data_IF_902272877014
#
_entry.id   IF_902272877014
#
_cell.length_a   1.000
_cell.length_b   1.000
_cell.length_c   1.000
_cell.angle_alpha   90.00
_cell.angle_beta   90.00
_cell.angle_gamma   90.00
#
_symmetry.space_group_name_H-M   'P 1'
#
loop_
_entity.id
_entity.type
_entity.pdbx_description
1 polymer ?
#
# COMPACT_ATOMS: atom_id res chain seq x y z
N UNK A 1 47.54 19.95 -35.44
CA UNK A 1 46.56 18.77 -36.35
C UNK A 1 45.35 19.81 -36.21
N UNK A 2 44.50 19.78 -37.17
CA UNK A 2 43.52 20.73 -37.63
C UNK A 2 42.38 20.55 -36.26
N UNK A 3 41.65 21.21 -36.09
CA UNK A 3 40.70 21.85 -35.64
C UNK A 3 39.74 21.70 -36.73
N UNK A 4 39.08 20.61 -36.96
CA UNK A 4 37.99 20.53 -37.89
C UNK A 4 36.69 21.15 -37.06
N UNK A 5 36.13 22.07 -37.29
CA UNK A 5 35.11 23.16 -37.06
C UNK A 5 34.27 22.52 -38.24
N UNK A 6 32.98 21.30 -37.50
CA UNK A 6 31.81 20.61 -37.89
C UNK A 6 30.83 21.88 -37.86
N UNK A 7 30.52 22.66 -39.12
CA UNK A 7 29.47 23.30 -39.18
C UNK A 7 28.20 22.28 -39.17
N UNK A 8 27.39 22.52 -38.80
CA UNK A 8 26.30 22.17 -37.98
C UNK A 8 24.92 21.83 -39.07
N UNK A 9 25.61 20.86 -39.88
CA UNK A 9 24.54 20.87 -41.21
C UNK A 9 23.56 20.69 -40.89
N UNK A 10 22.17 21.10 -41.03
CA UNK A 10 20.86 21.47 -40.79
C UNK A 10 20.25 20.12 -41.52
N UNK A 11 20.28 19.04 -40.86
CA UNK A 11 19.46 17.90 -41.83
C UNK A 11 18.34 18.24 -41.98
N UNK A 12 18.14 18.46 -43.46
CA UNK A 12 16.86 18.17 -44.19
C UNK A 12 16.48 17.27 -44.44
N UNK A 13 15.40 16.46 -44.24
CA UNK A 13 14.90 15.83 -45.24
C UNK A 13 14.05 15.88 -46.32
N UNK A 14 14.91 15.68 -47.13
CA UNK A 14 14.48 15.97 -48.43
C UNK A 14 14.58 14.42 -49.14
N UNK A 15 13.47 14.30 -50.01
CA UNK A 15 12.89 12.90 -50.58
C UNK A 15 14.16 12.89 -51.59
N UNK A 16 14.83 11.56 -51.36
CA UNK A 16 16.29 11.29 -51.99
C UNK A 16 16.34 11.09 -53.29
N UNK A 17 15.48 11.17 -53.97
CA UNK A 17 15.35 11.21 -55.46
C UNK A 17 14.73 12.10 -56.75
N UNK A 18 14.97 13.13 -56.85
CA UNK A 18 14.37 14.05 -57.96
C UNK A 18 16.50 14.88 -58.18
N UNK A 19 15.97 14.56 -59.34
CA UNK A 19 17.33 15.38 -60.10
C UNK A 19 17.52 16.83 -60.09
N UNK A 20 18.57 16.74 -59.14
CA UNK A 20 18.91 18.16 -58.47
C UNK A 20 18.66 19.75 -59.15
N UNK A 21 18.62 19.53 -60.03
CA UNK A 21 18.67 20.61 -60.85
C UNK A 21 17.96 20.91 -62.11
N UNK A 22 16.27 20.49 -62.31
CA UNK A 22 15.73 20.77 -63.02
C UNK A 22 15.70 22.03 -63.68
N UNK A 23 15.74 22.51 -64.88
CA UNK A 23 15.71 23.83 -65.38
C UNK A 23 14.31 24.14 -65.91
N UNK A 24 13.42 25.11 -65.93
CA UNK A 24 12.25 25.12 -66.68
C UNK A 24 12.15 25.87 -67.29
N UNK A 25 11.67 26.24 -68.51
CA UNK A 25 11.17 27.82 -69.23
C UNK A 25 9.66 28.30 -68.88
N UNK A 26 9.73 28.92 -67.57
CA UNK A 26 8.25 29.16 -67.23
C UNK A 26 8.72 31.00 -67.35
N UNK A 27 7.43 31.42 -68.25
CA UNK A 27 7.24 32.77 -68.58
C UNK A 27 7.20 33.63 -67.36
N UNK A 28 8.73 34.33 -67.31
CA UNK A 28 9.10 35.63 -66.19
C UNK A 28 9.67 36.63 -66.62
N UNK A 29 9.62 37.62 -65.85
CA UNK A 29 10.38 38.73 -66.17
C UNK A 29 11.49 39.01 -65.07
N UNK A 30 12.58 38.88 -65.10
CA UNK A 30 13.34 40.01 -63.79
C UNK A 30 14.15 41.61 -64.35
N UNK A 31 13.65 42.07 -62.64
CA UNK A 31 14.25 43.42 -62.97
C UNK A 31 15.49 43.77 -61.99
N UNK A 32 16.41 43.47 -62.59
CA UNK A 32 18.27 43.74 -62.17
C UNK A 32 18.41 45.12 -61.69
N UNK A 33 18.53 45.01 -60.31
CA UNK A 33 19.42 46.71 -59.91
C UNK A 33 20.86 46.12 -59.28
N UNK A 34 21.78 46.87 -59.59
CA UNK A 34 22.83 46.69 -59.09
C UNK A 34 24.47 46.77 -60.32
N UNK A 35 25.49 46.77 -59.85
CA UNK A 35 26.73 47.16 -61.09
C UNK A 35 26.60 48.54 -61.79
N UNK A 36 25.97 49.46 -60.80
CA UNK A 36 25.84 50.84 -61.70
C UNK A 36 24.68 50.76 -62.56
N UNK A 37 23.76 50.01 -62.50
CA UNK A 37 23.11 49.79 -63.41
C UNK A 37 21.26 50.13 -62.49
N UNK A 38 20.46 50.37 -62.63
CA UNK A 38 18.71 50.63 -61.91
C UNK A 38 18.01 50.21 -63.17
N UNK A 39 17.23 49.21 -62.27
CA UNK A 39 16.05 48.42 -62.55
C UNK A 39 16.11 48.25 -64.17
N UNK A 40 16.88 47.31 -64.78
CA UNK A 40 17.14 47.03 -66.09
C UNK A 40 16.01 45.79 -66.26
N UNK A 41 15.01 45.98 -67.17
CA UNK A 41 14.12 44.56 -67.17
C UNK A 41 14.60 43.98 -68.56
N UNK A 42 14.88 41.97 -67.73
CA UNK A 42 15.23 41.29 -68.59
C UNK A 42 14.41 40.27 -68.81
N UNK A 43 13.86 39.71 -69.98
CA UNK A 43 13.12 38.25 -69.98
C UNK A 43 13.91 37.31 -69.44
N UNK A 44 12.97 36.10 -68.73
CA UNK A 44 14.07 34.69 -68.44
C UNK A 44 13.96 33.81 -69.66
N UNK A 45 15.20 32.79 -69.66
CA UNK A 45 15.28 32.33 -70.81
C UNK A 45 14.57 30.53 -70.01
N UNK A 46 15.64 30.24 -69.05
CA UNK A 46 15.13 29.06 -67.87
C UNK A 46 15.25 29.96 -66.41
N UNK A 47 14.71 28.64 -65.40
CA UNK A 47 14.51 29.00 -63.87
C UNK A 47 14.84 27.51 -63.54
N UNK A 48 15.82 28.03 -62.09
CA UNK A 48 16.26 26.38 -61.50
C UNK A 48 16.16 26.98 -60.17
N UNK A 49 16.54 25.60 -59.50
CA UNK A 49 16.58 26.19 -57.79
C UNK A 49 17.91 26.88 -57.85
N UNK A 50 18.79 26.75 -58.49
CA UNK A 50 20.32 26.71 -58.65
C UNK A 50 20.78 28.39 -59.25
N UNK A 51 20.24 29.03 -60.51
CA UNK A 51 20.14 30.62 -61.01
C UNK A 51 18.74 30.29 -61.95
N UNK A 52 19.01 31.56 -62.64
CA UNK A 52 18.27 31.76 -63.85
C UNK A 52 19.57 32.10 -65.09
N UNK A 53 18.87 31.94 -66.46
CA UNK A 53 18.82 32.34 -67.67
C UNK A 53 18.05 33.59 -67.76
N UNK A 54 19.13 34.54 -68.60
CA UNK A 54 18.60 35.72 -68.79
C UNK A 54 18.73 35.98 -70.41
N UNK A 55 18.05 36.59 -71.19
CA UNK A 55 18.07 36.94 -72.37
C UNK A 55 18.54 38.65 -72.38
N UNK A 56 19.76 39.21 -72.73
CA UNK A 56 19.79 40.39 -72.71
C UNK A 56 21.29 40.77 -73.65
N UNK A 57 21.03 42.03 -74.57
CA UNK A 57 22.08 42.09 -75.67
C UNK A 57 23.16 43.08 -75.49
N UNK A 58 23.84 43.65 -73.98
CA UNK A 58 24.26 44.37 -73.58
C UNK A 58 25.45 43.81 -73.00
N UNK A 59 26.77 43.72 -72.97
CA UNK A 59 27.34 42.84 -72.26
C UNK A 59 27.60 43.15 -70.68
N UNK A 60 26.93 42.42 -69.61
CA UNK A 60 27.18 42.50 -68.41
C UNK A 60 28.62 41.89 -67.72
N UNK A 61 29.37 42.51 -66.93
CA UNK A 61 30.34 42.30 -66.12
C UNK A 61 30.48 40.99 -65.50
N UNK A 62 30.82 40.26 -65.95
CA UNK A 62 31.14 38.75 -65.03
C UNK A 62 31.36 38.85 -63.78
N UNK A 63 31.29 38.19 -62.35
CA UNK A 63 31.39 38.26 -61.48
C UNK A 63 30.20 39.14 -60.37
N UNK A 64 29.95 40.14 -61.16
CA UNK A 64 29.16 41.32 -60.71
C UNK A 64 27.62 40.79 -59.99
N UNK A 65 27.12 41.13 -58.62
CA UNK A 65 26.49 41.00 -57.47
C UNK A 65 25.41 41.49 -57.96
N UNK A 66 24.30 41.24 -58.51
CA UNK A 66 22.92 42.13 -58.32
C UNK A 66 21.80 41.51 -57.58
N UNK A 67 20.87 42.89 -57.29
CA UNK A 67 19.40 42.57 -56.66
C UNK A 67 18.84 42.17 -57.70
N UNK A 68 17.81 40.90 -57.79
CA UNK A 68 16.97 40.56 -58.90
C UNK A 68 15.24 40.65 -58.19
N UNK A 69 14.59 41.32 -58.78
CA UNK A 69 13.55 40.95 -58.50
C UNK A 69 12.59 40.02 -59.63
N UNK A 70 12.45 38.87 -59.34
CA UNK A 70 11.87 37.65 -60.36
C UNK A 70 10.11 38.11 -60.07
N UNK A 71 9.69 38.37 -61.42
CA UNK A 71 8.37 38.82 -61.52
C UNK A 71 7.77 37.75 -62.15
N UNK A 72 6.67 36.65 -61.04
CA UNK A 72 6.56 35.61 -62.27
C UNK A 72 4.60 36.05 -62.01
N UNK A 73 4.56 35.82 -63.52
CA UNK A 73 2.94 36.04 -63.89
C UNK A 73 2.44 34.67 -63.68
N UNK A 74 1.40 34.04 -62.90
CA UNK A 74 0.97 33.02 -62.76
C UNK A 74 -0.95 33.07 -63.17
N UNK A 75 -1.63 32.18 -63.02
CA UNK A 75 -2.61 32.50 -63.99
C UNK A 75 -3.61 33.33 -63.08
N UNK A 76 -3.73 33.09 -61.70
CA UNK A 76 -4.40 33.37 -60.77
C UNK A 76 -3.64 34.63 -60.10
N UNK A 77 -2.45 34.59 -59.74
CA UNK A 77 -1.37 35.47 -59.18
C UNK A 77 -0.31 35.84 -59.31
N UNK A 78 -0.03 37.39 -59.29
CA UNK A 78 1.41 37.70 -59.53
C UNK A 78 2.29 37.83 -58.41
N UNK A 79 3.56 36.98 -58.95
CA UNK A 79 4.06 36.54 -57.38
C UNK A 79 5.65 37.65 -57.84
N UNK A 80 6.47 37.69 -56.90
CA UNK A 80 7.71 38.42 -57.17
C UNK A 80 8.10 37.79 -55.88
N UNK A 81 9.75 37.64 -56.16
CA UNK A 81 10.54 36.55 -55.91
C UNK A 81 12.09 37.84 -55.46
N UNK A 82 12.33 38.33 -54.70
CA UNK A 82 13.38 38.91 -54.29
C UNK A 82 14.58 38.19 -53.87
N UNK A 83 15.99 37.67 -55.13
CA UNK A 83 17.06 37.14 -55.03
C UNK A 83 18.34 37.73 -55.25
N UNK A 84 19.32 37.53 -54.59
CA UNK A 84 20.75 38.01 -55.01
C UNK A 84 21.24 37.28 -56.25
N UNK A 85 21.77 37.63 -57.27
CA UNK A 85 22.35 36.59 -58.09
C UNK A 85 23.60 37.57 -58.64
N UNK A 86 24.47 36.65 -58.61
CA UNK A 86 25.78 36.67 -59.82
C UNK A 86 25.79 36.63 -61.17
N UNK A 87 26.09 37.34 -61.50
CA UNK A 87 26.50 36.83 -63.02
C UNK A 87 27.68 35.67 -63.15
N UNK A 88 27.72 34.78 -64.24
CA UNK A 88 28.56 33.43 -63.75
C UNK A 88 29.16 33.42 -65.28
N UNK A 89 28.34 33.34 -66.48
CA UNK A 89 28.98 33.17 -67.89
C UNK A 89 27.85 34.17 -68.71
N UNK A 90 28.30 34.66 -69.66
CA UNK A 90 27.73 35.11 -71.25
C UNK A 90 28.05 34.64 -72.12
N UNK A 91 27.03 34.21 -73.35
CA UNK A 91 27.60 33.40 -74.58
C UNK A 91 26.41 34.11 -75.49
N UNK A 92 26.99 35.42 -76.25
CA UNK A 92 26.12 36.35 -77.08
C UNK A 92 25.31 36.95 -76.23
N UNK A 93 23.66 36.76 -76.54
CA UNK A 93 22.68 37.01 -75.93
C UNK A 93 22.52 37.01 -74.54
N UNK A 94 23.06 35.71 -74.32
CA UNK A 94 22.15 34.32 -73.14
C UNK A 94 22.86 35.01 -71.66
N UNK A 95 22.41 34.98 -70.69
CA UNK A 95 23.07 35.68 -69.29
C UNK A 95 23.26 34.76 -68.53
N UNK A 96 23.77 33.63 -68.09
CA UNK A 96 23.46 32.97 -66.55
C UNK A 96 24.14 33.80 -65.39
N UNK A 97 23.08 33.76 -64.73
CA UNK A 97 23.22 34.03 -62.87
C UNK A 97 23.02 32.97 -61.94
N UNK A 98 23.69 32.82 -61.52
CA UNK A 98 23.34 32.11 -59.91
C UNK A 98 22.89 32.47 -58.78
N UNK A 99 22.20 31.87 -58.21
CA UNK A 99 21.74 32.90 -56.82
C UNK A 99 22.67 32.69 -55.88
N UNK A 100 23.27 33.81 -55.16
CA UNK A 100 24.36 33.73 -54.27
C UNK A 100 23.35 33.76 -53.07
N UNK A 101 22.34 34.26 -52.59
CA UNK A 101 21.41 33.94 -51.45
C UNK A 101 20.54 34.16 -51.82
N UNK A 102 19.61 32.70 -51.82
CA UNK A 102 18.39 32.68 -51.97
C UNK A 102 17.80 31.94 -50.55
N UNK A 103 16.63 32.85 -49.55
CA UNK A 103 16.63 32.62 -48.43
C UNK A 103 15.42 31.28 -48.47
N UNK A 104 15.44 30.31 -47.56
CA UNK A 104 14.95 28.89 -47.29
C UNK A 104 13.76 28.98 -48.07
N UNK A 105 12.46 29.54 -47.20
CA UNK A 105 11.08 30.10 -47.62
C UNK A 105 11.26 29.87 -48.96
N UNK A 106 11.98 30.90 -49.98
CA UNK A 106 12.11 31.65 -50.62
C UNK A 106 12.30 30.19 -51.87
N UNK A 107 13.26 29.66 -51.34
CA UNK A 107 13.95 28.42 -52.25
C UNK A 107 12.75 27.24 -52.43
N UNK A 108 12.12 27.40 -51.45
CA UNK A 108 10.85 26.05 -51.19
C UNK A 108 9.83 26.72 -51.69
N UNK A 109 9.36 27.92 -51.96
CA UNK A 109 8.33 28.80 -52.79
C UNK A 109 8.46 28.24 -54.50
N UNK A 110 10.02 28.53 -54.66
CA UNK A 110 10.81 28.32 -56.14
C UNK A 110 10.09 27.28 -56.49
N UNK A 111 10.70 26.09 -55.73
CA UNK A 111 10.35 24.69 -55.73
C UNK A 111 9.14 23.74 -56.27
N UNK A 112 8.27 24.31 -55.60
CA UNK A 112 6.81 24.14 -55.53
C UNK A 112 6.33 25.04 -56.91
N UNK A 113 6.37 25.82 -57.16
CA UNK A 113 6.47 26.58 -58.46
C UNK A 113 7.69 25.49 -59.82
N UNK A 114 7.96 25.56 -59.81
CA UNK A 114 8.86 24.67 -60.55
C UNK A 114 8.75 23.13 -60.80
N UNK A 115 8.20 22.77 -59.61
CA UNK A 115 7.10 21.26 -59.82
C UNK A 115 5.82 21.12 -60.39
N UNK A 116 5.30 22.34 -59.88
CA UNK A 116 3.89 22.58 -60.18
C UNK A 116 3.44 22.51 -61.93
N UNK A 117 4.83 23.61 -62.32
CA UNK A 117 4.84 23.70 -63.78
C UNK A 117 5.47 22.48 -63.94
N UNK A 118 6.24 21.61 -64.39
CA UNK A 118 6.45 20.49 -64.77
C UNK A 118 5.15 19.35 -64.90
N UNK A 119 4.37 19.10 -63.68
CA UNK A 119 3.16 18.51 -63.33
C UNK A 119 2.03 18.77 -64.42
N UNK A 120 2.57 20.35 -64.76
CA UNK A 120 1.24 20.51 -65.95
C UNK A 120 0.04 21.64 -64.37
N UNK A 121 0.13 21.16 -63.09
CA UNK A 121 -0.62 21.75 -62.61
C UNK A 121 -0.80 23.18 -62.62
N UNK A 122 -1.60 24.13 -61.91
CA UNK A 122 -2.07 25.74 -61.88
C UNK A 122 -1.70 25.57 -60.40
N UNK A 123 0.23 26.42 -59.73
CA UNK A 123 0.26 26.97 -59.04
C UNK A 123 -1.01 27.39 -57.71
N UNK A 124 -1.83 26.73 -56.68
CA UNK A 124 -2.15 27.34 -56.29
C UNK A 124 -1.71 28.15 -54.99
N UNK A 125 -2.85 28.76 -54.26
CA UNK A 125 -2.50 29.59 -53.14
C UNK A 125 -2.78 28.98 -51.82
N UNK A 126 -3.50 27.90 -51.96
CA UNK A 126 -3.43 26.82 -50.94
C UNK A 126 -2.42 26.34 -50.41
N UNK A 127 -1.99 25.76 -51.79
CA UNK A 127 -0.57 24.91 -51.99
C UNK A 127 0.81 25.46 -51.69
N UNK A 128 1.03 26.69 -51.86
CA UNK A 128 1.99 28.01 -51.46
C UNK A 128 1.86 28.02 -50.10
N UNK A 129 0.68 28.39 -49.56
CA UNK A 129 0.70 28.90 -48.03
C UNK A 129 1.41 27.48 -47.16
N UNK A 130 0.33 26.16 -47.88
CA UNK A 130 0.46 24.72 -46.76
C UNK A 130 2.33 25.08 -47.18
N UNK A 131 3.57 25.10 -47.97
CA UNK A 131 5.08 25.24 -47.91
C UNK A 131 5.65 26.34 -47.24
N UNK A 132 4.88 27.57 -47.39
CA UNK A 132 5.39 28.62 -46.26
C UNK A 132 5.13 28.29 -44.56
N UNK A 133 4.07 27.42 -44.60
CA UNK A 133 3.27 26.70 -42.90
C UNK A 133 4.24 25.77 -42.47
N UNK A 134 5.27 25.33 -43.47
CA UNK A 134 6.13 23.81 -42.97
C UNK A 134 7.28 23.95 -42.29
N UNK A 135 7.24 24.12 -41.05
CA UNK A 135 8.34 24.20 -40.22
C UNK A 135 8.78 23.07 -40.25
N UNK A 136 9.84 22.56 -41.36
CA UNK A 136 10.33 21.69 -41.59
C UNK A 136 11.61 21.60 -40.57
N UNK A 137 12.00 22.72 -39.68
CA UNK A 137 13.30 22.62 -39.30
C UNK A 137 12.98 22.54 -37.37
N UNK A 138 13.19 21.06 -37.05
CA UNK A 138 12.74 21.02 -36.13
C UNK A 138 13.84 22.32 -35.13
N UNK A 139 13.26 23.10 -34.37
CA UNK A 139 13.83 23.89 -33.17
C UNK A 139 14.25 22.61 -32.78
N UNK A 140 15.68 22.58 -32.54
CA UNK A 140 16.76 22.41 -31.73
C UNK A 140 16.47 21.95 -30.00
N UNK A 141 16.27 21.19 -29.36
CA UNK A 141 15.29 21.54 -27.57
C UNK A 141 16.05 22.06 -27.23
N UNK A 142 15.70 23.27 -26.37
CA UNK A 142 16.90 24.04 -25.56
C UNK A 142 16.83 23.54 -24.39
N UNK A 143 16.45 22.06 -23.97
CA UNK A 143 16.67 21.54 -22.61
C UNK A 143 17.66 20.39 -23.23
N UNK A 144 19.62 20.90 -23.05
CA UNK A 144 20.47 20.13 -23.33
C UNK A 144 20.80 19.07 -21.60
N UNK A 145 20.06 17.83 -21.76
CA UNK A 145 20.41 16.79 -20.86
C UNK A 145 21.81 17.12 -20.96
N UNK A 146 22.57 17.39 -19.65
CA UNK A 146 23.54 16.88 -19.46
C UNK A 146 23.90 15.91 -19.24
N UNK A 147 24.32 14.83 -20.59
CA UNK A 147 24.88 13.78 -20.10
C UNK A 147 25.52 13.18 -19.77
N UNK A 148 26.43 13.79 -19.00
CA UNK A 148 27.47 13.78 -17.80
C UNK A 148 27.15 14.45 -16.79
N UNK A 149 26.30 12.90 -15.78
CA UNK A 149 26.06 12.84 -14.33
C UNK A 149 27.21 13.05 -13.73
N UNK A 150 27.22 14.33 -12.58
CA UNK A 150 28.21 14.73 -11.67
C UNK A 150 28.34 13.73 -10.71
N UNK A 151 29.75 13.22 -10.13
CA UNK A 151 29.75 11.73 -9.25
C UNK A 151 28.91 12.29 -7.64
N UNK A 152 28.59 13.16 -7.57
CA UNK A 152 27.81 13.69 -6.48
C UNK A 152 26.14 13.36 -6.97
N UNK A 153 25.72 13.88 -7.65
CA UNK A 153 24.24 13.97 -8.55
C UNK A 153 24.49 12.37 -8.72
N UNK A 154 25.61 11.01 -9.05
CA UNK A 154 25.20 9.80 -8.78
C UNK A 154 25.43 9.30 -7.44
N UNK A 155 26.40 10.11 -6.13
CA UNK A 155 25.79 9.42 -5.12
C UNK A 155 24.33 9.91 -4.22
N UNK A 156 23.94 11.09 -4.60
CA UNK A 156 22.92 11.60 -4.59
C UNK A 156 21.45 10.81 -4.85
N UNK A 157 21.62 10.44 -6.12
CA UNK A 157 20.74 9.40 -6.34
C UNK A 157 20.74 8.18 -6.26
N UNK A 158 21.74 7.50 -5.99
CA UNK A 158 22.09 6.10 -4.85
C UNK A 158 21.33 6.27 -3.81
N UNK A 159 21.84 7.41 -3.04
CA UNK A 159 21.49 7.29 -1.95
C UNK A 159 19.90 7.33 -1.61
N UNK A 160 18.91 7.89 -2.44
CA UNK A 160 18.10 8.00 -2.65
C UNK A 160 17.33 6.73 -3.22
N UNK A 161 17.92 5.86 -4.03
CA UNK A 161 17.71 4.61 -4.38
C UNK A 161 17.60 3.18 -3.25
N UNK A 162 18.62 3.47 -2.64
CA UNK A 162 19.13 3.14 -1.16
C UNK A 162 17.61 3.52 -0.33
N UNK A 163 17.60 4.53 -0.08
CA UNK A 163 16.70 5.45 1.56
C UNK A 163 14.91 4.20 0.41
N UNK A 164 14.95 4.92 -0.45
CA UNK A 164 13.42 3.80 -0.76
C UNK A 164 13.57 2.58 -0.98
N UNK A 165 14.29 1.67 -1.18
CA UNK A 165 14.47 0.19 -1.11
C UNK A 165 14.39 -0.26 0.45
N UNK A 166 14.99 0.69 1.24
CA UNK A 166 15.10 0.18 2.37
C UNK A 166 13.64 0.40 2.91
N UNK A 167 12.59 1.51 2.96
CA UNK A 167 11.53 1.80 3.00
C UNK A 167 10.41 0.69 2.31
N UNK A 168 10.93 0.18 1.65
CA UNK A 168 10.44 -0.98 0.34
C UNK A 168 10.42 -2.57 1.44
N UNK A 169 11.66 -2.50 1.64
CA UNK A 169 12.06 -4.03 2.67
C UNK A 169 11.53 -3.95 3.68
N UNK A 170 11.58 -2.62 4.74
CA UNK A 170 10.78 -2.39 5.79
C UNK A 170 8.97 -2.82 5.67
N UNK A 171 8.47 -2.37 4.83
CA UNK A 171 6.78 -2.06 4.29
C UNK A 171 6.82 -3.85 3.99
N UNK A 172 7.67 -4.52 3.36
CA UNK A 172 7.51 -6.13 3.07
C UNK A 172 7.87 -7.01 4.20
N UNK A 173 8.58 -6.86 4.90
CA UNK A 173 8.83 -6.85 6.43
C UNK A 173 7.37 -6.91 7.02
N UNK A 174 6.78 -5.86 7.14
CA UNK A 174 6.04 -5.60 8.33
C UNK A 174 4.59 -6.74 7.18
N UNK A 175 4.18 -6.06 6.12
CA UNK A 175 3.39 -7.07 5.42
C UNK A 175 3.74 -8.85 5.76
N UNK A 176 4.89 -9.13 5.63
CA UNK A 176 5.21 -10.48 5.89
C UNK A 176 4.78 -11.42 7.42
N UNK A 177 5.05 -9.73 8.14
CA UNK A 177 5.34 -10.43 10.17
C UNK A 177 3.20 -10.54 10.27
N UNK A 178 2.64 -9.97 9.47
CA UNK A 178 1.14 -9.71 9.45
C UNK A 178 0.88 -10.80 9.30
N UNK A 179 0.85 -10.80 7.70
CA UNK A 179 0.76 -12.37 7.42
C UNK A 179 1.22 -13.71 7.92
N UNK A 180 2.27 -14.11 8.37
CA UNK A 180 2.33 -15.02 9.69
C UNK A 180 1.25 -14.68 10.61
N UNK A 181 1.25 -13.90 11.72
CA UNK A 181 0.45 -13.76 12.50
C UNK A 181 -1.21 -14.16 12.30
N UNK A 182 -1.46 -13.49 10.63
CA UNK A 182 -3.13 -14.25 10.56
C UNK A 182 -2.96 -15.69 10.55
N UNK A 183 -2.12 -16.07 9.65
CA UNK A 183 -2.05 -17.34 9.05
C UNK A 183 -1.51 -18.08 10.45
N UNK A 184 -0.68 -17.56 11.23
CA UNK A 184 0.08 -19.28 12.57
C UNK A 184 -0.04 -18.76 13.94
N UNK A 185 -0.64 -17.73 14.25
CA UNK A 185 -1.34 -17.39 15.42
C UNK A 185 -3.07 -17.42 15.33
N UNK A 186 -3.56 -18.41 16.66
CA UNK A 186 -4.72 -18.06 16.83
C UNK A 186 -4.88 -18.09 18.29
N UNK A 187 -5.09 -16.39 18.61
CA UNK A 187 -5.49 -15.97 19.94
C UNK A 187 -6.76 -16.32 20.52
N UNK A 188 -6.40 -16.90 21.52
CA UNK A 188 -8.05 -17.52 22.45
C UNK A 188 -8.95 -16.15 22.56
N UNK A 189 -9.92 -16.76 22.43
CA UNK A 189 -11.03 -15.52 22.63
C UNK A 189 -11.46 -15.01 24.24
N UNK A 190 -11.05 -15.84 25.37
CA UNK A 190 -11.15 -15.44 26.45
C UNK A 190 -10.15 -16.33 27.52
N UNK A 191 -9.53 -16.57 28.58
CA UNK A 191 -8.25 -17.28 28.95
C UNK A 191 -8.63 -16.34 30.71
N UNK A 192 -8.51 -17.51 31.50
CA UNK A 192 -8.77 -16.97 32.99
C UNK A 192 -7.64 -18.13 33.71
N UNK A 193 -6.58 -18.20 34.99
CA UNK A 193 -5.91 -18.78 35.35
C UNK A 193 -6.78 -19.71 36.29
N UNK A 194 -7.43 -21.14 36.44
CA UNK A 194 -7.81 -21.61 36.75
C UNK A 194 -7.43 -22.92 38.06
N UNK A 195 -7.92 -23.33 38.71
CA UNK A 195 -7.77 -24.79 39.57
C UNK A 195 -8.72 -25.39 39.63
N UNK A 196 -8.66 -27.04 40.22
CA UNK A 196 -9.78 -27.89 41.03
C UNK A 196 -10.00 -27.30 41.80
N UNK A 197 -10.42 -26.62 42.03
CA UNK A 197 -10.88 -25.90 43.47
C UNK A 197 -12.23 -25.54 44.26
N UNK A 198 -11.97 -26.68 45.19
CA UNK A 198 -13.60 -26.68 46.14
C UNK A 198 -14.57 -25.16 46.47
N UNK A 199 -15.37 -24.94 45.32
CA UNK A 199 -16.22 -23.45 45.39
C UNK A 199 -17.32 -24.49 46.63
N UNK A 200 -16.85 -23.05 47.91
CA UNK A 200 -18.01 -23.06 48.94
C UNK A 200 -19.04 -22.08 49.07
N UNK A 201 -20.54 -22.32 48.70
CA UNK A 201 -21.39 -21.83 48.61
C UNK A 201 -22.12 -21.86 49.47
N UNK A 202 -23.66 -21.21 49.69
CA UNK A 202 -24.12 -20.98 51.08
C UNK A 202 -25.36 -21.93 50.75
N UNK A 203 -25.62 -23.02 51.17
CA UNK A 203 -26.61 -23.92 51.55
C UNK A 203 -27.66 -23.57 51.16
N UNK A 204 -28.02 -22.85 52.40
CA UNK A 204 -29.58 -22.52 52.37
C UNK A 204 -28.97 -20.64 53.15
N UNK A 205 -30.91 -19.82 52.84
CA UNK A 205 -30.68 -18.44 53.31
C UNK A 205 -29.89 -18.30 54.17
N UNK A 206 -29.58 -17.49 55.30
CA UNK A 206 -28.87 -17.43 56.46
C UNK A 206 -27.46 -16.22 56.44
N UNK A 207 -27.72 -16.37 58.35
CA UNK A 207 -26.06 -15.67 58.55
C UNK A 207 -25.08 -16.54 58.65
N UNK A 208 -24.08 -15.94 57.76
CA UNK A 208 -22.66 -16.19 58.04
C UNK A 208 -21.69 -15.68 58.62
N UNK A 209 -20.78 -16.53 59.42
CA UNK A 209 -19.84 -15.79 60.21
C UNK A 209 -18.42 -16.73 59.90
N UNK A 210 -17.69 -15.84 59.29
CA UNK A 210 -16.30 -16.79 59.25
C UNK A 210 -15.44 -16.65 60.53
N UNK A 211 -15.09 -18.08 60.77
CA UNK A 211 -14.02 -18.81 62.34
C UNK A 211 -12.58 -17.90 61.70
N UNK A 212 -12.58 -17.76 60.57
CA UNK A 212 -10.69 -17.69 60.38
C UNK A 212 -10.46 -16.54 60.52
N UNK A 213 -8.91 -16.39 60.93
CA UNK A 213 -8.09 -15.54 61.63
C UNK A 213 -7.99 -14.23 60.77
N UNK A 214 -7.96 -12.98 60.95
CA UNK A 214 -8.07 -11.74 60.19
C UNK A 214 -6.33 -12.10 59.45
N UNK A 215 -6.14 -12.06 58.01
CA UNK A 215 -5.44 -12.65 57.35
C UNK A 215 -4.86 -14.10 57.26
N UNK A 216 -5.53 -14.68 57.60
CA UNK A 216 -5.28 -16.28 57.52
C UNK A 216 -5.47 -16.32 56.04
N UNK A 217 -4.32 -16.89 54.89
CA UNK A 217 -4.66 -17.64 53.54
C UNK A 217 -4.87 -19.05 53.39
N UNK A 218 -4.04 -19.94 54.40
CA UNK A 218 -4.20 -21.20 54.28
C UNK A 218 -5.27 -22.13 55.34
N UNK A 219 -6.02 -23.25 55.19
CA UNK A 219 -6.18 -23.77 56.11
C UNK A 219 -6.07 -25.21 56.46
N UNK A 220 -6.08 -26.19 57.30
CA UNK A 220 -5.57 -27.90 57.25
C UNK A 220 -6.97 -28.43 57.17
N UNK A 221 -7.29 -29.52 56.71
CA UNK A 221 -7.84 -30.41 56.83
C UNK A 221 -8.77 -30.65 57.78
N UNK A 222 -9.91 -30.33 58.21
CA UNK A 222 -10.89 -30.25 59.28
C UNK A 222 -11.21 -29.24 59.83
N UNK A 223 -10.32 -27.88 59.53
CA UNK A 223 -9.92 -26.61 60.12
C UNK A 223 -11.85 -25.95 59.89
N UNK A 224 -12.36 -25.30 60.96
CA UNK A 224 -13.77 -24.90 60.77
C UNK A 224 -13.47 -23.40 59.79
N UNK A 225 -14.29 -23.50 58.82
CA UNK A 225 -13.90 -22.05 57.94
C UNK A 225 -14.88 -21.21 58.24
N UNK A 226 -16.60 -21.39 58.61
CA UNK A 226 -17.49 -20.68 58.77
C UNK A 226 -18.68 -21.28 59.29
N UNK A 227 -19.18 -20.33 60.45
CA UNK A 227 -20.72 -20.99 60.84
C UNK A 227 -21.86 -20.18 59.80
N UNK A 228 -22.87 -21.53 60.01
CA UNK A 228 -24.45 -20.97 59.07
C UNK A 228 -25.42 -21.06 59.78
N UNK A 229 -25.52 -19.96 60.40
CA UNK A 229 -26.83 -19.66 61.22
C UNK A 229 -27.94 -19.82 60.53
N UNK A 230 -29.09 -20.90 59.80
CA UNK A 230 -30.27 -20.63 59.09
C UNK A 230 -31.83 -21.17 60.13
N UNK A 231 -32.73 -20.45 59.12
CA UNK A 231 -33.83 -20.30 60.00
C UNK A 231 -34.12 -21.98 59.98
N UNK A 232 -34.85 -22.89 60.67
CA UNK A 232 -34.96 -24.37 60.59
C UNK A 232 -35.82 -24.47 59.60
N UNK A 233 -37.07 -23.38 59.70
CA UNK A 233 -37.99 -23.47 58.13
C UNK A 233 -37.68 -23.87 56.89
N UNK A 234 -36.38 -23.04 57.00
CA UNK A 234 -35.67 -22.91 55.08
C UNK A 234 -35.23 -23.99 55.09
N UNK A 235 -34.75 -25.53 56.02
CA UNK A 235 -34.31 -26.12 55.81
C UNK A 235 -34.94 -27.41 55.66
N UNK A 236 -36.39 -27.38 55.86
CA UNK A 236 -37.53 -28.57 55.56
C UNK A 236 -37.85 -28.62 54.17
N UNK A 237 -37.63 -29.00 53.09
CA UNK A 237 -38.09 -28.87 51.76
C UNK A 237 -38.06 -30.20 50.79
N UNK A 238 -37.65 -31.25 51.84
CA UNK A 238 -38.15 -32.90 51.31
C UNK A 238 -39.36 -33.15 51.41
N UNK A 239 -40.07 -34.65 50.63
CA UNK A 239 -40.99 -34.90 51.14
C UNK A 239 -40.87 -35.33 52.43
N UNK A 240 -39.92 -36.27 52.34
CA UNK A 240 -39.51 -37.24 53.74
C UNK A 240 -39.55 -36.03 54.99
N UNK A 241 -38.71 -35.05 55.07
CA UNK A 241 -39.11 -33.77 56.19
C UNK A 241 -40.80 -33.30 56.10
N UNK A 242 -41.50 -32.92 55.32
CA UNK A 242 -42.78 -32.83 55.19
C UNK A 242 -43.78 -33.67 55.81
N UNK A 243 -43.21 -35.02 55.31
CA UNK A 243 -43.72 -36.17 56.48
C UNK A 243 -43.44 -36.43 57.63
N UNK A 244 -42.34 -36.07 58.11
CA UNK A 244 -42.09 -35.77 59.72
C UNK A 244 -42.37 -34.95 60.34
N UNK A 245 -42.63 -33.51 59.81
CA UNK A 245 -43.39 -32.37 60.35
C UNK A 245 -44.68 -32.68 60.13
N UNK A 246 -45.74 -33.85 59.66
CA UNK A 246 -46.88 -34.13 59.89
C UNK A 246 -47.05 -35.01 60.97
N UNK A 247 -46.41 -35.86 61.62
CA UNK A 247 -46.42 -36.80 62.80
C UNK A 247 -46.69 -35.65 64.04
N UNK A 248 -45.90 -34.56 64.13
CA UNK A 248 -46.36 -33.29 65.20
C UNK A 248 -47.53 -32.82 65.45
N UNK A 249 -47.59 -32.10 66.72
CA UNK A 249 -49.13 -31.64 67.30
C UNK A 249 -48.73 -30.41 66.47
N UNK A 250 -50.01 -29.73 66.23
CA UNK A 250 -49.94 -28.50 64.96
C UNK A 250 -49.55 -27.38 65.84
N UNK A 251 -49.47 -27.40 67.49
CA UNK A 251 -48.69 -26.33 67.82
C UNK A 251 -47.23 -26.87 68.14
N UNK A 252 -46.58 -27.89 68.46
CA UNK A 252 -45.43 -28.35 68.44
C UNK A 252 -44.32 -27.65 67.05
N UNK A 253 -45.36 -28.18 65.91
CA UNK A 253 -44.58 -27.30 64.58
C UNK A 253 -44.55 -26.09 64.83
N UNK A 254 -45.22 -25.04 64.95
CA UNK A 254 -45.45 -23.63 65.05
C UNK A 254 -44.33 -23.21 66.26
N UNK A 255 -44.04 -23.91 67.44
CA UNK A 255 -43.14 -23.35 68.10
C UNK A 255 -41.66 -23.42 67.51
N UNK A 256 -41.14 -25.04 66.61
CA UNK A 256 -40.04 -25.49 66.08
C UNK A 256 -39.56 -24.15 64.91
N UNK A 257 -40.38 -24.12 64.34
CA UNK A 257 -40.26 -23.48 63.08
C UNK A 257 -40.25 -22.03 63.35
N UNK A 258 -41.12 -21.25 64.59
CA UNK A 258 -40.52 -19.93 64.97
C UNK A 258 -39.24 -19.64 65.55
N UNK A 259 -38.78 -20.64 66.40
CA UNK A 259 -37.56 -20.70 67.54
C UNK A 259 -36.47 -21.21 67.22
N UNK A 260 -36.48 -21.96 66.25
CA UNK A 260 -35.40 -22.83 66.29
C UNK A 260 -34.62 -22.14 64.48
N UNK A 261 -33.38 -22.04 65.44
CA UNK A 261 -32.57 -21.50 64.41
C UNK A 261 -30.95 -23.20 64.46
N UNK A 262 -30.99 -23.29 63.06
CA UNK A 262 -29.98 -24.58 62.80
C UNK A 262 -28.24 -23.81 62.52
N UNK A 263 -27.24 -23.94 63.17
CA UNK A 263 -26.23 -23.55 63.24
C UNK A 263 -25.41 -24.71 62.09
N UNK A 264 -24.55 -24.66 61.50
CA UNK A 264 -24.02 -25.22 60.29
C UNK A 264 -23.20 -24.92 60.36
N UNK A 265 -22.01 -26.03 60.94
CA UNK A 265 -20.16 -25.30 60.89
C UNK A 265 -19.45 -26.42 59.50
N UNK A 266 -19.05 -25.46 58.69
CA UNK A 266 -18.45 -25.86 57.56
C UNK A 266 -16.76 -25.85 57.47
N UNK A 267 -16.26 -27.04 57.29
CA UNK A 267 -15.42 -27.38 57.75
C UNK A 267 -14.44 -27.85 56.75
N UNK A 268 -12.82 -27.40 56.48
CA UNK A 268 -11.78 -27.45 55.10
C UNK A 268 -12.05 -28.88 54.69
N UNK A 269 -12.25 -29.44 53.50
CA UNK A 269 -12.01 -30.54 53.09
C UNK A 269 -10.77 -31.08 52.62
N UNK A 270 -9.73 -30.36 52.88
CA UNK A 270 -8.08 -30.26 52.21
C UNK A 270 -7.63 -29.11 53.02
N UNK A 271 -5.92 -29.54 52.88
CA UNK A 271 -4.86 -28.20 52.83
C UNK A 271 -4.70 -27.78 52.13
N UNK A 272 -5.91 -26.10 52.09
CA UNK A 272 -5.97 -25.66 50.51
C UNK A 272 -6.04 -23.90 50.92
N UNK A 273 -5.65 -23.17 50.10
CA UNK A 273 -5.08 -22.06 50.21
C UNK A 273 -6.55 -21.27 50.01
N UNK A 274 -7.08 -20.34 50.58
CA UNK A 274 -7.94 -19.51 50.39
C UNK A 274 -8.88 -18.62 49.26
N UNK A 275 -9.14 -18.47 48.62
CA UNK A 275 -9.74 -17.22 47.73
C UNK A 275 -11.09 -16.75 48.16
N UNK A 276 -11.21 -15.52 47.99
CA UNK A 276 -12.12 -15.01 48.18
C UNK A 276 -12.61 -14.28 46.93
N UNK A 277 -13.66 -14.58 46.70
CA UNK A 277 -14.27 -14.32 45.03
C UNK A 277 -15.06 -12.52 45.62
N UNK A 278 -15.51 -12.72 46.84
CA UNK A 278 -15.92 -11.25 47.30
C UNK A 278 -15.36 -10.66 48.69
N UNK A 279 -15.69 -9.76 49.10
CA UNK A 279 -14.92 -8.83 50.63
C UNK A 279 -15.22 -10.25 51.32
N UNK A 280 -14.85 -10.47 52.30
CA UNK A 280 -15.28 -11.52 53.55
C UNK A 280 -15.63 -10.55 54.50
N UNK A 281 -17.39 -10.87 54.32
CA UNK A 281 -18.37 -9.75 55.66
C UNK A 281 -18.96 -10.77 55.78
N UNK A 282 -19.21 -10.54 57.42
CA UNK A 282 -20.04 -11.36 58.46
C UNK A 282 -21.33 -10.95 58.32
N UNK A 283 -22.32 -11.49 57.85
CA UNK A 283 -23.44 -11.11 58.01
C UNK A 283 -24.45 -11.96 56.96
N UNK A 284 -26.19 -11.67 56.58
CA UNK A 284 -26.75 -12.50 55.51
C UNK A 284 -26.76 -12.45 54.25
N UNK A 285 -26.21 -14.10 54.23
CA UNK A 285 -25.77 -14.33 52.67
C UNK A 285 -27.17 -14.90 51.75
N UNK A 286 -27.12 -15.37 50.62
CA UNK A 286 -28.81 -15.81 50.15
C UNK A 286 -28.29 -17.14 49.69
N UNK A 287 -29.10 -18.13 49.81
CA UNK A 287 -28.86 -19.38 48.97
C UNK A 287 -27.82 -19.13 47.90
N UNK A 288 -26.47 -20.21 47.59
CA UNK A 288 -25.44 -20.35 46.33
C UNK A 288 -24.92 -19.32 46.39
N UNK A 289 -25.03 -17.99 47.16
CA UNK A 289 -23.84 -17.48 47.14
C UNK A 289 -22.23 -18.11 47.47
N UNK A 290 -21.53 -17.21 46.81
CA UNK A 290 -19.80 -17.73 46.71
C UNK A 290 -19.38 -17.30 48.30
N UNK A 291 -18.91 -17.70 49.11
CA UNK A 291 -18.36 -18.15 50.21
C UNK A 291 -16.87 -17.89 50.20
N UNK A 292 -16.14 -18.85 49.92
CA UNK A 292 -14.90 -19.18 49.25
C UNK A 292 -14.25 -20.27 48.66
N UNK A 293 -13.53 -20.04 47.49
CA UNK A 293 -12.82 -21.04 47.03
C UNK A 293 -11.55 -21.73 47.23
N UNK A 294 -11.73 -22.92 47.74
CA UNK A 294 -10.43 -23.41 48.41
C UNK A 294 -9.78 -24.10 47.51
N UNK A 295 -8.02 -23.92 46.93
CA UNK A 295 -7.24 -24.35 46.29
C UNK A 295 -6.25 -25.20 46.99
N UNK A 296 -6.67 -26.87 46.65
CA UNK A 296 -5.95 -27.31 46.85
C UNK A 296 -3.87 -27.18 46.85
N UNK A 297 -3.08 -27.69 48.34
CA UNK A 297 -1.72 -26.89 47.99
C UNK A 297 -1.20 -27.99 46.84
N UNK A 298 -1.50 -28.80 46.51
CA UNK A 298 -1.00 -30.41 46.27
C UNK A 298 -1.14 -30.03 44.86
N UNK A 299 -2.17 -29.15 44.26
CA UNK A 299 -2.23 -29.12 42.97
C UNK A 299 -1.61 -28.19 41.96
N UNK A 300 -1.02 -27.79 40.83
CA UNK A 300 -0.69 -26.39 40.56
C UNK A 300 -1.68 -26.15 39.74
N UNK A 301 -1.85 -24.31 39.70
CA UNK A 301 -3.08 -23.59 38.72
C UNK A 301 -2.58 -24.36 37.20
N UNK A 302 -3.83 -23.95 36.47
CA UNK A 302 -3.89 -24.32 34.73
C UNK A 302 -4.55 -22.74 34.71
N UNK A 303 -4.93 -23.03 33.03
CA UNK A 303 -5.62 -21.82 32.12
C UNK A 303 -6.51 -22.68 31.52
N UNK A 304 -7.68 -21.60 31.92
CA UNK A 304 -8.53 -22.36 30.64
C UNK A 304 -8.61 -21.45 29.74
N UNK A 305 -8.40 -21.91 28.70
CA UNK A 305 -9.03 -20.84 27.37
C UNK A 305 -9.74 -21.15 26.51
N UNK A 306 -10.91 -20.38 25.70
CA UNK A 306 -11.48 -20.34 25.03
C UNK A 306 -11.51 -20.15 23.39
N UNK A 307 -11.42 -21.45 22.48
CA UNK A 307 -11.48 -20.99 21.17
C UNK A 307 -12.62 -21.16 20.41
N UNK A 308 -13.22 -20.18 19.37
CA UNK A 308 -14.25 -20.37 18.70
C UNK A 308 -14.00 -21.92 17.93
N UNK A 309 -15.36 -22.43 17.85
CA UNK A 309 -15.32 -24.37 17.50
C UNK A 309 -15.04 -24.13 16.12
N UNK A 310 -15.23 -23.05 15.40
CA UNK A 310 -14.63 -22.80 14.03
C UNK A 310 -13.05 -22.99 13.91
N UNK A 311 -12.39 -22.56 14.93
CA UNK A 311 -10.83 -23.30 14.83
C UNK A 311 -10.44 -24.40 15.09
N UNK A 312 -11.47 -25.45 15.69
CA UNK A 312 -10.96 -26.82 16.05
C UNK A 312 -10.15 -28.05 14.84
N UNK A 313 -10.47 -27.55 13.68
CA UNK A 313 -9.72 -28.48 12.98
C UNK A 313 -8.12 -27.73 12.78
N UNK A 314 -7.64 -26.39 13.37
CA UNK A 314 -6.01 -25.54 13.21
C UNK A 314 -5.80 -26.12 14.38
N UNK A 315 -6.32 -26.96 15.32
CA UNK A 315 -5.97 -27.13 16.82
C UNK A 315 -5.24 -28.06 17.09
N UNK A 316 -5.06 -29.44 15.75
CA UNK A 316 -4.28 -30.02 15.68
C UNK A 316 -3.20 -29.91 15.73
N UNK A 317 -2.43 -28.32 14.93
CA UNK A 317 -1.45 -28.39 14.06
C UNK A 317 -0.61 -27.22 15.43
N UNK A 318 -1.38 -26.94 16.20
CA UNK A 318 -0.71 -26.03 17.18
C UNK A 318 0.65 -26.97 17.76
N UNK A 319 1.24 -25.88 17.59
CA UNK A 319 3.02 -26.24 18.12
C UNK A 319 3.54 -25.79 19.34
N UNK A 320 3.08 -24.96 20.01
CA UNK A 320 3.56 -23.73 20.75
C UNK A 320 2.09 -23.35 21.50
N UNK A 321 1.85 -22.97 22.58
CA UNK A 321 1.41 -22.28 23.40
C UNK A 321 2.10 -21.32 24.25
N UNK A 322 1.85 -19.99 23.64
CA UNK A 322 2.57 -18.84 24.93
C UNK A 322 1.07 -18.46 25.39
N UNK A 323 1.51 -18.45 26.88
CA UNK A 323 0.68 -17.31 27.62
C UNK A 323 1.10 -16.37 28.28
N UNK A 324 0.44 -15.29 28.78
CA UNK A 324 0.68 -13.63 29.78
C UNK A 324 -0.41 -13.65 30.64
N UNK A 325 -0.19 -13.96 31.89
CA UNK A 325 -1.09 -13.36 32.90
C UNK A 325 -1.14 -11.90 33.03
N UNK A 326 -1.98 -11.32 33.19
CA UNK A 326 -2.43 -9.97 33.45
C UNK A 326 -1.80 -9.38 34.58
N UNK A 327 -0.47 -8.43 34.28
CA UNK A 327 0.22 -7.80 35.60
C UNK A 327 1.43 -8.36 35.36
N UNK A 328 1.60 -9.64 34.89
CA UNK A 328 2.95 -9.78 34.20
C UNK A 328 3.58 -9.61 33.04
N UNK A 329 4.81 -9.51 33.09
CA UNK A 329 5.14 -8.87 31.98
C UNK A 329 6.26 -10.13 31.21
N UNK A 330 6.10 -11.23 31.65
CA UNK A 330 6.54 -12.64 31.80
C UNK A 330 5.59 -13.30 30.51
N UNK A 331 6.06 -13.91 29.49
CA UNK A 331 5.27 -14.65 28.89
C UNK A 331 5.88 -16.35 29.29
N UNK A 332 4.92 -17.30 29.43
CA UNK A 332 4.98 -18.29 30.01
C UNK A 332 5.14 -19.25 29.07
N UNK A 333 5.33 -20.54 28.42
CA UNK A 333 5.07 -21.55 27.47
C UNK A 333 4.53 -23.08 28.42
N UNK A 334 3.35 -23.15 27.38
CA UNK A 334 2.52 -24.57 28.14
C UNK A 334 2.41 -25.08 27.31
N UNK A 335 1.60 -26.38 27.85
CA UNK A 335 1.08 -27.45 26.79
C UNK A 335 -0.60 -28.19 26.84
N UNK A 336 -1.21 -28.37 26.05
CA UNK A 336 -2.60 -28.29 26.40
C UNK A 336 -2.91 -30.08 26.98
N UNK A 337 -3.16 -29.74 28.39
CA UNK A 337 -3.66 -31.33 28.47
C UNK A 337 -5.00 -31.93 28.45
N UNK A 338 -5.98 -30.89 28.26
CA UNK A 338 -7.66 -31.27 28.17
C UNK A 338 -8.41 -30.68 27.23
N UNK A 339 -8.69 -30.82 26.47
CA UNK A 339 -10.31 -30.26 25.48
C UNK A 339 -11.64 -30.62 26.10
N UNK A 340 -12.27 -29.60 26.24
CA UNK A 340 -13.84 -30.14 26.21
C UNK A 340 -14.85 -28.96 25.30
N UNK A 341 -16.04 -28.98 24.94
CA UNK A 341 -16.90 -28.47 24.05
C UNK A 341 -18.35 -27.73 25.16
N UNK A 342 -17.88 -26.42 24.72
CA UNK A 342 -19.27 -25.48 25.81
C UNK A 342 -20.14 -25.58 24.58
N UNK A 343 -21.00 -26.25 25.00
CA UNK A 343 -22.31 -25.75 23.96
C UNK A 343 -22.99 -24.66 24.31
N UNK A 344 -23.12 -24.07 25.27
CA UNK A 344 -23.08 -22.58 25.26
C UNK A 344 -23.08 -21.52 24.74
N UNK A 345 -21.53 -21.72 24.27
CA UNK A 345 -21.03 -20.47 23.91
C UNK A 345 -20.39 -20.76 22.50
N UNK A 346 -20.98 -22.04 22.22
CA UNK A 346 -20.12 -22.85 20.93
C UNK A 346 -18.52 -22.57 20.67
N UNK A 347 -18.12 -22.97 22.06
CA UNK A 347 -16.87 -22.56 22.11
C UNK A 347 -15.93 -24.09 22.74
N UNK A 348 -14.46 -24.22 22.18
CA UNK A 348 -13.76 -25.14 22.61
C UNK A 348 -12.60 -25.00 24.15
N UNK A 349 -13.58 -25.41 24.72
CA UNK A 349 -12.34 -24.87 26.52
C UNK A 349 -10.98 -26.02 26.43
N UNK A 350 -10.19 -25.16 26.39
CA UNK A 350 -8.99 -25.90 26.67
C UNK A 350 -8.23 -26.05 27.81
N UNK A 351 -7.93 -26.64 28.32
CA UNK A 351 -6.99 -26.63 30.09
C UNK A 351 -5.38 -26.92 29.35
N UNK A 352 -4.83 -25.68 29.35
CA UNK A 352 -3.51 -25.52 29.48
C UNK A 352 -2.89 -25.85 31.02
N UNK A 353 -1.47 -26.46 31.04
CA UNK A 353 -0.52 -26.69 31.79
C UNK A 353 0.40 -25.47 31.60
N UNK A 354 0.77 -24.89 32.07
CA UNK A 354 1.86 -23.76 32.33
C UNK A 354 3.20 -24.37 32.29
N UNK A 355 4.52 -24.26 31.79
CA UNK A 355 5.62 -24.80 32.09
C UNK A 355 6.68 -24.72 33.48
N UNK A 356 5.72 -23.31 33.86
CA UNK A 356 6.47 -22.42 34.88
C UNK A 356 5.22 -22.45 36.09
N UNK A 357 5.17 -23.02 37.52
CA UNK A 357 4.11 -22.81 37.91
C UNK A 357 3.84 -21.46 38.71
N UNK A 358 2.12 -21.31 37.98
CA UNK A 358 1.79 -20.02 38.43
C UNK A 358 1.59 -19.56 40.14
N UNK A 359 1.75 -18.19 40.12
CA UNK A 359 1.43 -17.59 41.72
C UNK A 359 0.04 -17.85 41.59
N UNK A 360 -0.11 -18.06 42.96
CA UNK A 360 -1.50 -18.67 43.77
C UNK A 360 -2.65 -17.86 43.67
N UNK A 361 -2.10 -16.49 44.02
CA UNK A 361 -2.59 -14.44 43.78
C UNK A 361 -2.83 -14.89 42.29
N UNK A 362 -2.48 -15.58 41.31
CA UNK A 362 -2.92 -15.45 39.87
C UNK A 362 -4.00 -15.95 40.05
N UNK A 363 -4.59 -16.80 40.51
CA UNK A 363 -5.96 -17.51 40.07
C UNK A 363 -7.43 -16.38 39.85
N UNK A 364 -7.90 -16.79 39.01
CA UNK A 364 -8.95 -16.06 38.46
C UNK A 364 -8.71 -14.87 38.14
N UNK A 365 -7.23 -14.44 37.76
CA UNK A 365 -6.93 -13.74 36.91
C UNK A 365 -6.97 -13.75 35.38
N UNK A 366 -6.75 -12.88 34.38
CA UNK A 366 -7.44 -13.37 32.96
C UNK A 366 -5.82 -13.26 32.39
N UNK A 367 -6.25 -14.18 30.97
CA UNK A 367 -4.65 -14.29 30.93
C UNK A 367 -4.63 -14.71 29.36
N UNK A 368 -3.68 -13.88 28.47
CA UNK A 368 -3.73 -13.76 27.25
C UNK A 368 -2.86 -15.02 26.60
N UNK A 369 -3.90 -15.73 25.79
CA UNK A 369 -3.30 -16.80 25.59
C UNK A 369 -3.50 -17.26 23.81
N UNK A 370 -2.42 -17.08 23.02
CA UNK A 370 -1.83 -17.15 21.78
C UNK A 370 -1.07 -18.98 21.35
N UNK A 371 -1.45 -19.16 20.58
CA UNK A 371 -1.64 -20.70 20.02
C UNK A 371 -0.96 -20.46 18.68
N UNK A 372 0.23 -20.79 18.35
CA UNK A 372 1.53 -21.09 17.45
C UNK A 372 1.13 -21.86 16.45
N UNK A 373 0.99 -22.01 15.10
CA UNK A 373 0.54 -23.34 14.49
C UNK A 373 1.89 -23.49 13.49
N UNK A 374 2.12 -24.78 13.13
CA UNK A 374 3.32 -25.40 12.79
C UNK A 374 3.00 -25.29 10.79
N UNK A 375 4.15 -25.69 10.82
CA UNK A 375 3.73 -25.59 8.64
C UNK A 375 2.86 -26.38 8.30
N UNK A 376 1.70 -26.86 7.17
CA UNK A 376 0.95 -27.46 7.42
C UNK A 376 1.63 -28.37 6.11
N UNK A 377 3.10 -28.13 5.66
CA UNK A 377 3.58 -29.44 4.55
C UNK A 377 4.74 -30.70 6.20
N UNK A 378 4.76 -30.45 6.95
CA UNK A 378 5.36 -30.80 8.36
C UNK A 378 4.66 -31.39 8.32
N UNK A 379 3.57 -32.84 8.29
CA UNK A 379 2.73 -33.25 9.27
C UNK A 379 2.94 -34.54 10.00
N UNK A 380 2.64 -33.80 11.48
CA UNK A 380 2.52 -34.04 12.47
C UNK A 380 2.42 -35.51 12.61
N UNK A 381 3.16 -36.35 11.99
CA UNK A 381 3.49 -38.03 12.59
C UNK A 381 3.68 -37.54 14.03
N UNK A 382 2.78 -37.60 14.94
CA UNK A 382 2.52 -38.44 16.01
C UNK A 382 1.32 -37.47 16.87
#
# INVERSE_FOLDING_TARGET
MSSTTLIPDNVIHEAIDERQHVRTRIPAKVILSGGGLTGLECDIQDISLGGIGLIHAQPLKLGTLMNASIKLRLAKLDLNIDAKLKIVSQRGNEVGAQFVELDAQKRDILRYIISSYMSGEIADINGLFNVMQRENYIKERKQKHALARTPLDRLKAAAGTLAFSLIGLAALGIVSYKAYLLFFRIPAAQATVSADAYVLTMPENGYVKYLLKPGQRSVTTGEPLASISTQLATSFTSPADMAALSNLAPGDVQALLNRATVETLINSPCDCDLYFPSRRLDGFNYKQAPLVHLLPKDEDLVVRASVPFAKLPDMNRVRAVDMSVYGSDQVIAGEIVASSVDAQTQSVVLTLKPEQPLPREAYQQPVAVDFYLGLPLLGATR
#
